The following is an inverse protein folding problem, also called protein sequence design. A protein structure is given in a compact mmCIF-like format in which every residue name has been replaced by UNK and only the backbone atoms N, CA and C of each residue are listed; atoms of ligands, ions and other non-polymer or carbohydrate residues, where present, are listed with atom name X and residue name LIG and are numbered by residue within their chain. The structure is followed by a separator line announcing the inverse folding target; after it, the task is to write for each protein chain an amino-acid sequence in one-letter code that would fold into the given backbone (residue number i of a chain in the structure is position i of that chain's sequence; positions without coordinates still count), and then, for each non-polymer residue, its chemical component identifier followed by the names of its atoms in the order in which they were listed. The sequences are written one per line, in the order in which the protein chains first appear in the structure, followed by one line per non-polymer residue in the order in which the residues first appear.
data_IF_783720402180
#
_entry.id   IF_783720402180
#
_cell.length_a   1.000
_cell.length_b   1.000
_cell.length_c   1.000
_cell.angle_alpha   90.00
_cell.angle_beta   90.00
_cell.angle_gamma   90.00
#
_symmetry.space_group_name_H-M   'P 1'
#
loop_
_entity.id
_entity.type
_entity.pdbx_description
1 polymer ?
#
# COMPACT_ATOMS: atom_id res chain seq x y z
N UNK A 1 0.98 17.28 6.22
CA UNK A 1 1.81 16.53 6.38
C UNK A 1 1.26 14.62 6.41
N UNK A 2 2.24 13.87 5.64
CA UNK A 2 1.49 12.85 5.63
C UNK A 2 1.45 11.98 6.55
N UNK A 3 0.19 11.35 6.52
CA UNK A 3 -0.30 10.22 7.96
C UNK A 3 0.65 8.93 7.54
N UNK A 4 0.92 8.39 6.44
CA UNK A 4 1.75 7.03 6.05
C UNK A 4 2.92 7.05 5.97
N UNK A 5 3.86 5.90 6.76
CA UNK A 5 5.33 5.97 7.19
C UNK A 5 6.18 5.84 5.78
N UNK A 6 7.57 6.36 5.95
CA UNK A 6 8.30 6.38 4.77
C UNK A 6 8.15 4.58 4.35
N UNK A 7 7.87 4.02 3.87
CA UNK A 7 7.96 2.65 3.80
C UNK A 7 8.99 1.95 3.36
N UNK A 8 10.43 3.37 2.89
CA UNK A 8 11.71 2.55 2.45
C UNK A 8 12.29 2.48 3.41
N UNK A 9 12.20 3.37 4.66
CA UNK A 9 12.70 3.45 5.95
C UNK A 9 12.17 2.29 7.07
N UNK A 10 11.42 1.65 6.50
CA UNK A 10 11.10 0.26 7.48
C UNK A 10 12.01 -0.65 6.87
N UNK A 11 12.60 -0.58 6.14
CA UNK A 11 13.68 -1.84 5.38
C UNK A 11 14.98 -1.08 5.83
N UNK A 12 15.91 -2.47 6.61
CA UNK A 12 17.35 -2.08 6.77
C UNK A 12 18.34 -1.91 5.50
N UNK A 13 18.50 -0.78 5.45
CA UNK A 13 19.34 -0.21 4.08
C UNK A 13 18.55 -0.08 2.59
N UNK A 14 16.98 0.55 3.26
CA UNK A 14 16.20 1.18 2.54
C UNK A 14 16.32 2.47 1.12
N UNK A 15 17.76 3.00 1.71
CA UNK A 15 18.21 4.19 1.21
C UNK A 15 19.29 3.20 -0.46
N UNK A 16 19.37 2.26 -0.40
CA UNK A 16 19.91 1.40 -1.56
C UNK A 16 18.46 0.60 -2.39
N UNK A 17 17.50 0.53 -1.88
CA UNK A 17 16.06 -0.22 -2.67
C UNK A 17 15.56 0.63 -3.47
N UNK A 18 15.23 -0.16 -4.88
CA UNK A 18 14.40 0.11 -5.94
C UNK A 18 13.05 -0.07 -5.84
N UNK A 19 12.42 0.60 -6.08
CA UNK A 19 10.94 -0.17 -6.51
C UNK A 19 11.01 -0.85 -7.59
N UNK A 20 10.36 -2.11 -7.00
CA UNK A 20 9.91 -3.25 -7.96
C UNK A 20 9.22 -2.87 -9.13
N UNK A 21 9.21 -3.77 -10.51
CA UNK A 21 8.41 -3.69 -11.95
C UNK A 21 7.55 -4.56 -11.53
N UNK A 22 7.38 -5.57 -10.72
CA UNK A 22 7.04 -6.64 -10.50
C UNK A 22 5.90 -6.58 -9.15
N UNK A 23 5.20 -7.90 -8.16
CA UNK A 23 4.30 -7.66 -6.98
C UNK A 23 4.73 -7.07 -6.02
N UNK A 24 6.04 -6.95 -6.03
CA UNK A 24 6.89 -6.25 -4.45
C UNK A 24 6.37 -4.79 -4.51
N UNK A 25 6.95 -4.45 -3.69
CA UNK A 25 6.67 -2.59 -3.15
C UNK A 25 8.53 -2.63 -3.86
N UNK A 26 9.20 -3.06 -3.36
CA UNK A 26 10.88 -2.88 -3.88
C UNK A 26 11.70 -4.21 -3.89
N UNK A 27 12.75 -4.05 -4.63
CA UNK A 27 13.75 -4.86 -4.67
C UNK A 27 15.35 -4.10 -3.71
N UNK A 28 15.59 -4.82 -2.97
CA UNK A 28 16.71 -4.62 -2.21
C UNK A 28 18.14 -5.46 -2.54
N UNK A 29 19.64 -5.21 -2.62
CA UNK A 29 20.51 -5.96 -3.34
C UNK A 29 21.36 -6.79 -1.72
N UNK A 30 20.43 -7.12 -0.75
CA UNK A 30 20.52 -7.57 0.43
C UNK A 30 19.57 -7.88 1.25
N UNK A 31 19.42 -9.26 1.87
CA UNK A 31 18.86 -9.59 3.07
C UNK A 31 18.52 -9.07 4.26
N UNK A 32 17.51 -8.58 4.80
CA UNK A 32 17.20 -8.44 6.47
C UNK A 32 16.13 -8.91 6.68
N UNK A 33 16.03 -9.00 7.88
CA UNK A 33 14.78 -9.37 8.71
C UNK A 33 14.30 -8.23 8.99
N UNK A 34 12.78 -7.94 8.61
CA UNK A 34 11.65 -7.27 9.45
C UNK A 34 10.64 -7.94 9.44
N UNK A 35 9.39 -6.69 10.70
CA UNK A 35 8.45 -7.61 10.44
C UNK A 35 7.41 -7.28 9.12
N UNK A 36 7.87 -5.85 8.47
CA UNK A 36 7.03 -5.22 7.76
C UNK A 36 7.16 -6.10 6.12
N UNK A 37 8.52 -6.62 5.79
CA UNK A 37 8.55 -7.42 4.44
C UNK A 37 9.03 -8.47 4.25
N UNK A 38 8.56 -9.61 3.49
CA UNK A 38 8.88 -10.73 2.93
C UNK A 38 9.78 -10.83 2.12
N UNK A 39 10.90 -11.01 2.20
CA UNK A 39 12.04 -11.08 1.22
C UNK A 39 11.75 -12.67 0.53
N UNK A 40 12.04 -12.10 -0.62
CA UNK A 40 11.35 -13.13 -1.88
C UNK A 40 13.27 -13.22 -2.74
N UNK A 41 13.69 -14.39 -2.84
CA UNK A 41 14.69 -14.36 -3.91
C UNK A 41 14.49 -13.88 -5.82
N UNK A 42 15.55 -12.83 -5.57
CA UNK A 42 15.98 -12.95 -7.54
C UNK A 42 16.98 -13.70 -8.17
N UNK A 43 16.97 -13.42 -9.06
CA UNK A 43 18.46 -13.45 -9.84
C UNK A 43 19.71 -12.71 -9.57
N UNK A 44 19.17 -11.09 -9.20
CA UNK A 44 19.78 -10.53 -8.61
C UNK A 44 19.15 -9.65 -7.13
N UNK A 45 19.31 -10.11 -6.12
CA UNK A 45 18.95 -8.92 -4.82
C UNK A 45 17.35 -9.92 -4.84
N UNK A 46 16.41 -8.98 -3.65
CA UNK A 46 15.95 -9.77 -2.98
C UNK A 46 14.50 -8.53 -3.21
N UNK A 47 12.82 -9.60 -3.84
CA UNK A 47 11.76 -8.35 -3.61
C UNK A 47 11.33 -8.36 -2.19
N UNK A 48 10.88 -7.24 -1.74
CA UNK A 48 10.31 -6.76 -0.87
C UNK A 48 8.64 -7.00 -1.32
N UNK A 49 8.50 -8.29 -0.31
CA UNK A 49 6.31 -8.24 -0.57
C UNK A 49 6.34 -7.39 1.01
N UNK A 50 4.87 -6.69 0.80
CA UNK A 50 4.73 -6.14 2.18
C UNK A 50 3.96 -7.40 2.92
N UNK A 51 3.95 -7.25 4.06
CA UNK A 51 3.29 -8.06 5.17
C UNK A 51 2.06 -7.39 5.93
N UNK A 52 1.25 -8.25 6.33
CA UNK A 52 0.33 -8.02 7.56
C UNK A 52 0.42 -7.23 8.18
N UNK A 53 1.88 -6.92 8.97
CA UNK A 53 2.29 -6.24 9.69
C UNK A 53 2.61 -4.68 9.75
N UNK A 54 3.09 -4.80 7.94
CA UNK A 54 3.20 -3.34 7.35
C UNK A 54 2.12 -2.61 7.29
N UNK A 55 1.04 -3.32 7.00
CA UNK A 55 -0.27 -2.69 7.14
C UNK A 55 -0.76 -2.50 7.97
N UNK A 56 -1.19 -3.25 9.56
CA UNK A 56 -1.64 -3.21 10.66
C UNK A 56 -0.55 -1.41 11.21
N UNK A 57 0.41 -1.59 11.00
CA UNK A 57 1.05 -0.52 10.97
C UNK A 57 1.16 0.62 10.13
N UNK A 58 0.51 0.90 8.97
CA UNK A 58 0.12 2.18 8.19
C UNK A 58 -1.55 2.08 8.68
N UNK A 59 -2.32 1.10 9.37
CA UNK A 59 -3.87 1.42 9.92
C UNK A 59 -3.63 2.07 11.11
N UNK A 60 -2.61 2.09 12.53
CA UNK A 60 -2.50 2.48 13.11
C UNK A 60 -2.10 3.79 13.22
N UNK A 61 -1.52 4.36 12.57
CA UNK A 61 -1.23 5.80 11.86
C UNK A 61 -2.21 6.61 11.57
N UNK A 62 -3.90 6.25 11.17
CA UNK A 62 -4.34 6.51 10.46
C UNK A 62 -5.19 7.62 11.57
N UNK A 63 -5.58 8.81 11.84
CA UNK A 63 -6.74 9.69 12.38
C UNK A 63 -7.81 8.87 11.71
N UNK A 64 -9.09 9.15 12.50
CA UNK A 64 -10.45 9.08 12.22
C UNK A 64 -10.72 9.30 11.05
N UNK A 65 -12.19 8.06 10.37
CA UNK A 65 -12.29 8.68 9.10
C UNK A 65 -12.86 9.58 8.88
N UNK A 66 -11.99 10.51 7.97
CA UNK A 66 -12.65 11.81 7.60
C UNK A 66 -13.67 11.45 6.33
N UNK A 67 -13.38 10.93 5.29
CA UNK A 67 -13.97 10.44 4.04
C UNK A 67 -15.00 9.32 3.65
N UNK A 68 -15.82 9.30 3.05
CA UNK A 68 -16.71 8.43 2.52
C UNK A 68 -16.34 7.14 2.32
N UNK A 69 -15.24 6.88 1.57
CA UNK A 69 -14.31 5.44 1.40
C UNK A 69 -13.76 4.99 2.96
N UNK A 70 -13.27 5.87 3.21
CA UNK A 70 -12.60 5.36 4.72
C UNK A 70 -13.66 4.78 6.04
N UNK A 71 -14.60 5.57 5.83
CA UNK A 71 -15.17 5.17 7.02
C UNK A 71 -16.19 3.97 6.20
N UNK A 72 -16.57 3.65 4.94
CA UNK A 72 -16.76 2.65 4.21
C UNK A 72 -16.05 1.75 4.49
N UNK A 73 -14.48 1.49 4.08
CA UNK A 73 -13.67 0.08 4.42
C UNK A 73 -12.89 0.04 6.19
N UNK A 74 -13.61 0.83 7.22
CA UNK A 74 -13.38 0.98 8.44
C UNK A 74 -13.42 -0.39 9.38
N UNK A 75 -14.99 -0.53 8.55
CA UNK A 75 -15.43 -2.38 9.14
C UNK A 75 -14.15 -3.35 8.51
N UNK A 76 -12.98 -3.46 7.81
CA UNK A 76 -12.30 -3.99 7.32
C UNK A 76 -10.96 -3.81 8.41
N UNK A 77 -11.14 -3.05 9.01
CA UNK A 77 -10.00 -2.32 10.00
C UNK A 77 -9.28 -3.74 10.75
N UNK A 78 -8.03 -4.00 10.76
CA UNK A 78 -7.69 -4.78 11.81
C UNK A 78 -8.08 -6.56 11.28
N UNK A 79 -9.00 -6.55 10.30
CA UNK A 79 -9.04 -8.48 9.78
C UNK A 79 -7.90 -8.57 9.00
N UNK A 80 -7.38 -9.75 9.28
CA UNK A 80 -6.39 -10.42 8.61
C UNK A 80 -6.14 -10.23 7.00
N UNK A 81 -5.17 -10.07 6.95
CA UNK A 81 -4.74 -9.33 5.40
C UNK A 81 -4.50 -10.64 4.49
N UNK A 82 -5.40 -10.36 3.33
CA UNK A 82 -5.29 -11.16 1.90
C UNK A 82 -3.91 -10.95 1.13
N UNK A 83 -3.48 -12.18 0.18
CA UNK A 83 -2.34 -11.77 -0.21
C UNK A 83 -3.01 -11.09 -1.82
N UNK A 84 -4.20 -10.97 -2.59
CA UNK A 84 -4.52 -10.14 -3.17
C UNK A 84 -4.29 -8.90 -2.64
N UNK A 85 -4.72 -8.54 -1.39
CA UNK A 85 -4.96 -7.33 -0.61
C UNK A 85 -3.73 -6.57 -0.72
N UNK A 86 -2.91 -7.48 -0.51
CA UNK A 86 -0.71 -7.24 0.47
C UNK A 86 -0.27 -6.43 -1.15
N UNK A 87 -0.82 -7.33 -2.49
CA UNK A 87 -0.05 -6.84 -3.60
C UNK A 87 -1.07 -5.67 -4.13
N UNK A 88 -2.43 -5.28 -4.24
CA UNK A 88 -3.13 -4.08 -4.48
C UNK A 88 -2.05 -3.14 -3.15
N UNK A 89 -2.11 -3.44 -1.84
CA UNK A 89 -1.64 -2.48 -1.20
C UNK A 89 0.27 -2.06 -1.72
N UNK A 90 0.82 -2.83 -2.10
CA UNK A 90 2.33 -2.80 -2.71
C UNK A 90 1.88 -1.75 -3.97
N UNK A 91 0.76 -1.91 -4.87
CA UNK A 91 1.08 -1.35 -6.13
C UNK A 91 0.64 0.39 -5.55
N UNK A 92 -0.33 0.50 -5.19
CA UNK A 92 -0.60 2.11 -4.57
C UNK A 92 0.32 2.25 -3.36
N UNK A 93 1.06 2.20 -2.88
CA UNK A 93 2.49 2.28 -2.16
C UNK A 93 3.29 3.04 -3.04
N UNK A 94 3.54 2.09 -4.47
CA UNK A 94 4.41 2.62 -5.67
C UNK A 94 3.98 3.69 -6.59
N UNK A 95 2.48 3.65 -6.21
CA UNK A 95 2.04 4.92 -7.05
C UNK A 95 2.48 6.15 -5.85
N UNK A 96 2.47 6.17 -4.39
CA UNK A 96 2.76 7.11 -3.78
C UNK A 96 3.76 7.97 -3.83
N UNK A 97 4.85 6.68 -4.40
CA UNK A 97 6.03 7.45 -4.81
C UNK A 97 6.52 8.18 -6.17
N UNK A 98 5.78 7.24 -7.08
CA UNK A 98 5.68 7.80 -8.73
C UNK A 98 4.46 7.81 -9.31
N UNK A 99 3.23 8.84 -8.80
CA UNK A 99 2.26 9.17 -9.38
C UNK A 99 1.88 8.74 -10.61
N UNK A 100 1.32 8.14 -11.30
CA UNK A 100 0.80 7.81 -12.95
C UNK A 100 -0.63 7.75 -13.13
N UNK A 101 -1.02 8.99 -13.73
CA UNK A 101 -2.59 9.15 -13.57
C UNK A 101 -3.13 7.21 -14.04
N UNK A 102 -2.77 7.31 -15.42
CA UNK A 102 -3.52 5.78 -16.07
C UNK A 102 -3.41 4.98 -14.73
N UNK A 103 -2.05 4.56 -14.20
CA UNK A 103 -2.05 3.59 -13.63
C UNK A 103 -3.07 3.68 -12.07
N UNK A 104 -2.97 4.68 -11.56
CA UNK A 104 -3.95 4.95 -10.45
C UNK A 104 -5.24 5.02 -10.67
N UNK A 105 -6.05 5.25 -12.14
CA UNK A 105 -7.14 5.11 -12.36
C UNK A 105 -7.65 3.25 -12.31
N UNK A 106 -6.53 2.38 -12.73
CA UNK A 106 -6.40 0.78 -12.74
C UNK A 106 -6.73 0.67 -11.47
N UNK A 107 -5.58 0.93 -10.54
CA UNK A 107 -5.58 0.51 -9.12
C UNK A 107 -6.85 1.02 -8.81
N UNK A 108 -7.47 2.18 -8.91
CA UNK A 108 -8.70 2.08 -7.68
C UNK A 108 -9.71 1.19 -8.37
N UNK A 109 -9.94 1.28 -9.51
CA UNK A 109 -10.88 -0.02 -10.02
C UNK A 109 -10.54 -1.10 -9.29
N UNK A 110 -9.27 -1.52 -9.29
CA UNK A 110 -8.95 -2.69 -8.93
C UNK A 110 -9.53 -2.91 -7.25
N UNK A 111 -9.05 -1.92 -6.25
CA UNK A 111 -9.48 -1.65 -5.12
C UNK A 111 -10.89 -1.45 -4.73
N UNK A 112 -11.76 -1.01 -5.71
CA UNK A 112 -13.15 -1.18 -6.04
C UNK A 112 -13.72 -2.36 -6.01
N UNK A 113 -13.36 -3.47 -7.16
CA UNK A 113 -13.20 -4.59 -7.36
C UNK A 113 -13.03 -5.35 -6.22
N UNK A 114 -12.00 -5.23 -5.67
CA UNK A 114 -11.39 -6.33 -4.59
C UNK A 114 -12.40 -6.26 -3.31
N UNK A 115 -12.67 -4.99 -3.16
CA UNK A 115 -13.79 -4.22 -1.64
C UNK A 115 -15.42 -5.01 -2.12
N UNK A 116 -15.78 -4.78 -3.22
CA UNK A 116 -17.01 -5.71 -3.97
C UNK A 116 -17.06 -7.17 -3.77
N UNK A 117 -15.89 -7.84 -3.54
CA UNK A 117 -15.90 -9.17 -3.70
C UNK A 117 -15.40 -9.36 -2.23
N UNK A 118 -15.43 -9.02 -1.32
CA UNK A 118 -14.94 -9.12 0.42
C UNK A 118 -16.31 -8.50 0.54
N UNK A 119 -16.87 -7.71 0.45
CA UNK A 119 -17.95 -7.62 0.43
C UNK A 119 -19.16 -8.70 0.56
N UNK A 120 -19.21 -9.88 -0.28
CA UNK A 120 -20.06 -10.97 -0.86
C UNK A 120 -19.29 -12.17 0.04
N UNK A 121 -18.50 -12.16 -0.04
CA UNK A 121 -17.41 -13.43 0.49
C UNK A 121 -17.17 -13.76 2.03
N UNK A 122 -16.91 -12.17 2.30
CA UNK A 122 -16.63 -12.18 3.62
C UNK A 122 -15.00 -11.77 3.50
N UNK A 123 -14.16 -11.19 4.82
CA UNK A 123 -12.60 -10.88 4.23
C UNK A 123 -12.36 -9.57 4.46
N UNK A 124 -11.53 -9.07 3.40
CA UNK A 124 -11.09 -7.89 2.90
C UNK A 124 -10.02 -7.15 4.20
N UNK A 125 -9.79 -7.68 4.74
CA UNK A 125 -8.19 -7.57 5.25
C UNK A 125 -7.23 -6.40 4.72
N UNK A 126 -6.73 -5.18 5.02
CA UNK A 126 -6.45 -4.59 4.26
C UNK A 126 -6.53 -3.61 3.74
N UNK A 127 -7.91 -4.20 3.62
CA UNK A 127 -8.92 -2.92 2.42
C UNK A 127 -8.53 -1.41 3.03
N UNK A 128 -8.74 -1.13 4.47
CA UNK A 128 -8.18 0.19 5.07
C UNK A 128 -7.46 0.42 4.48
N UNK A 129 -6.14 -0.45 5.06
CA UNK A 129 -5.10 0.37 4.81
C UNK A 129 -4.73 0.88 2.89
N UNK A 130 -4.75 0.10 2.25
CA UNK A 130 -5.22 0.92 0.92
C UNK A 130 -6.05 1.76 0.56
N UNK A 131 -7.40 2.46 1.42
CA UNK A 131 -8.53 3.32 1.25
C UNK A 131 -7.44 4.29 1.67
N UNK A 132 -6.39 4.07 2.56
CA UNK A 132 -5.54 5.43 3.38
C UNK A 132 -5.03 6.04 2.12
N UNK A 133 -4.14 5.25 1.40
CA UNK A 133 -3.26 5.31 0.32
C UNK A 133 -3.99 5.98 -0.51
N UNK A 134 -5.38 5.65 -1.18
CA UNK A 134 -5.94 6.21 -2.01
C UNK A 134 -6.49 7.74 -1.87
N UNK A 135 -6.54 8.04 -0.49
CA UNK A 135 -6.92 9.15 0.08
C UNK A 135 -5.81 9.73 -0.19
N UNK A 136 -4.42 9.58 0.66
CA UNK A 136 -3.42 10.58 0.17
C UNK A 136 -3.09 10.78 -1.08
N UNK A 137 -3.15 9.85 -2.36
CA UNK A 137 -3.04 9.77 -3.67
C UNK A 137 -3.98 10.78 -4.46
N UNK A 138 -4.81 11.09 -3.91
CA UNK A 138 -5.92 11.91 -4.30
C UNK A 138 -5.32 13.47 -3.79
N UNK A 139 -5.02 13.36 -2.52
CA UNK A 139 -4.41 15.03 -2.07
C UNK A 139 -3.22 15.00 -2.69
N UNK A 140 -2.87 14.24 -2.92
CA UNK A 140 -0.98 14.71 -3.37
C UNK A 140 -1.07 14.90 -5.23
N UNK A 141 -2.21 14.58 -6.11
CA UNK A 141 -2.44 14.96 -7.23
C UNK A 141 -3.61 16.18 -7.31
N UNK A 142 -4.48 16.28 -6.42
CA UNK A 142 -4.96 17.68 -6.13
C UNK A 142 -4.15 18.73 -6.20
N UNK A 143 -3.19 18.82 -5.12
CA UNK A 143 -2.10 19.70 -4.82
C UNK A 143 -1.13 19.88 -6.13
N UNK A 144 -0.82 18.67 -6.55
CA UNK A 144 -0.10 18.99 -8.20
C UNK A 144 -0.37 19.84 -8.96
N UNK A 145 -2.05 19.72 -9.56
CA UNK A 145 -2.95 20.50 -10.39
C UNK A 145 -3.07 21.82 -9.99
N UNK A 146 -2.92 22.10 -8.79
CA UNK A 146 -2.82 23.57 -7.98
C UNK A 146 -2.03 24.26 -8.36
N UNK A 147 -0.79 23.60 -8.91
CA UNK A 147 0.47 24.25 -9.31
C UNK A 147 0.80 24.45 -10.27
N UNK A 148 0.21 23.94 -11.34
CA UNK A 148 -0.19 23.83 -12.60
C UNK A 148 -0.82 25.04 -13.65
#
# INVERSE_FOLDING_TARGET
MSVLPDFRGLFPGGGACKRDRGPGLYVAPTRADTPYFTCVPLKQGFRLLPTPALLALVESRAPDPDSALLRSFSRFRGLEAEQDTLLLFAEGAKLREAPEPTRLIRWQKALRRRAAACMRLGGGGGLYACALLEEELRVMIAEKEEIL
#
